data_IF_359207788087
#
_entry.id   IF_359207788087
#
_cell.length_a   1.000
_cell.length_b   1.000
_cell.length_c   1.000
_cell.angle_alpha   90.00
_cell.angle_beta   90.00
_cell.angle_gamma   90.00
#
_symmetry.space_group_name_H-M   'P 1'
#
loop_
_entity.id
_entity.type
_entity.pdbx_description
1 polymer ?
#
# COMPACT_ATOMS: atom_id res chain seq x y z
N UNK A 1 20.39 39.89 -29.97
CA UNK A 1 20.64 38.62 -29.99
C UNK A 1 19.81 37.89 -28.81
N UNK A 2 19.09 37.36 -29.08
CA UNK A 2 18.32 36.97 -28.08
C UNK A 2 19.00 35.85 -27.35
N UNK A 3 18.70 36.00 -25.73
CA UNK A 3 19.11 34.49 -24.99
C UNK A 3 18.02 34.15 -23.96
N UNK A 4 16.63 34.67 -24.44
CA UNK A 4 15.61 34.54 -23.13
C UNK A 4 14.80 33.07 -23.46
N UNK A 5 14.80 32.31 -24.39
CA UNK A 5 14.03 31.33 -24.50
C UNK A 5 14.24 30.24 -24.05
N UNK A 6 15.30 29.86 -23.56
CA UNK A 6 16.25 28.52 -23.48
C UNK A 6 16.05 28.52 -21.94
N UNK A 7 15.78 29.56 -21.25
CA UNK A 7 15.53 28.97 -19.37
C UNK A 7 13.77 28.81 -19.38
N UNK A 8 13.24 29.75 -19.62
CA UNK A 8 11.39 29.14 -19.52
C UNK A 8 11.30 27.99 -19.94
N UNK A 9 11.95 27.06 -21.04
CA UNK A 9 11.73 26.23 -21.47
C UNK A 9 11.91 25.19 -20.81
N UNK A 10 12.99 25.38 -20.53
CA UNK A 10 13.56 24.14 -18.73
C UNK A 10 12.82 24.31 -17.54
N UNK A 11 12.26 25.39 -17.47
CA UNK A 11 11.78 25.74 -15.88
C UNK A 11 10.12 25.18 -16.15
N UNK A 12 10.24 25.34 -17.35
CA UNK A 12 8.42 24.29 -17.30
C UNK A 12 8.47 22.51 -17.37
N UNK A 13 9.43 22.22 -17.90
CA UNK A 13 9.90 20.80 -17.91
C UNK A 13 9.96 20.18 -16.42
N UNK A 14 10.86 21.10 -15.34
CA UNK A 14 11.00 20.80 -14.26
C UNK A 14 9.45 20.60 -13.41
N UNK A 15 8.81 22.07 -14.15
CA UNK A 15 7.58 22.10 -13.07
C UNK A 15 6.78 20.79 -13.29
N UNK A 16 6.27 20.52 -14.67
CA UNK A 16 5.43 19.36 -14.90
C UNK A 16 6.24 18.24 -14.23
N UNK A 17 7.13 18.17 -14.11
CA UNK A 17 7.67 16.42 -13.58
C UNK A 17 7.18 16.40 -11.97
N UNK A 18 7.89 17.65 -11.14
CA UNK A 18 6.93 18.15 -9.82
C UNK A 18 5.72 18.09 -9.57
N UNK A 19 4.95 18.39 -10.71
CA UNK A 19 3.60 17.63 -10.61
C UNK A 19 3.10 16.75 -10.73
N UNK A 20 3.48 15.71 -11.79
CA UNK A 20 3.74 14.38 -11.74
C UNK A 20 3.79 13.71 -10.70
N UNK A 21 4.96 13.85 -10.19
CA UNK A 21 5.03 13.10 -8.84
C UNK A 21 4.70 13.30 -7.70
N UNK A 22 3.82 14.69 -7.59
CA UNK A 22 2.61 15.18 -6.62
C UNK A 22 1.39 14.21 -7.10
N UNK A 23 1.20 13.95 -8.27
CA UNK A 23 -0.08 13.26 -8.95
C UNK A 23 0.04 11.73 -8.35
N UNK A 24 1.25 11.25 -8.52
CA UNK A 24 1.56 10.00 -8.21
C UNK A 24 1.52 9.45 -6.88
N UNK A 25 1.75 10.45 -6.39
CA UNK A 25 2.09 10.49 -4.49
C UNK A 25 0.76 10.59 -4.16
N UNK A 26 -0.02 11.06 -4.78
CA UNK A 26 -1.55 11.34 -4.20
C UNK A 26 -2.28 10.66 -4.39
N UNK A 27 -2.48 9.61 -5.66
CA UNK A 27 -2.69 8.49 -5.68
C UNK A 27 -2.08 7.07 -5.17
N UNK A 28 -1.03 6.95 -4.98
CA UNK A 28 -0.33 6.06 -4.06
C UNK A 28 -1.21 6.48 -2.21
N UNK A 29 -1.26 7.51 -1.63
CA UNK A 29 -1.86 7.96 -0.48
C UNK A 29 -3.05 7.23 -0.64
N UNK A 30 -4.09 7.75 -1.90
CA UNK A 30 -5.04 6.78 -1.88
C UNK A 30 -5.16 5.77 -1.91
N UNK A 31 -4.08 4.84 -2.33
CA UNK A 31 -4.25 3.26 -2.50
C UNK A 31 -4.17 2.89 -0.97
N UNK A 32 -3.04 3.61 0.10
CA UNK A 32 -3.03 3.38 0.83
C UNK A 32 -4.32 3.51 1.98
N UNK A 33 -5.07 4.81 2.13
CA UNK A 33 -6.24 4.99 2.68
C UNK A 33 -7.26 3.91 2.13
N UNK A 34 -7.46 3.51 0.94
CA UNK A 34 -8.30 2.58 0.65
C UNK A 34 -8.00 1.00 0.97
N UNK A 35 -6.76 0.69 1.33
CA UNK A 35 -6.11 -0.83 1.86
C UNK A 35 -6.37 -1.14 3.29
N UNK A 36 -6.41 0.49 4.05
CA UNK A 36 -6.55 0.31 5.04
C UNK A 36 -7.84 0.11 5.82
N UNK A 37 -9.07 1.03 4.85
CA UNK A 37 -10.60 0.73 4.91
C UNK A 37 -11.14 -0.88 4.66
N UNK A 38 -10.06 -1.55 3.30
CA UNK A 38 -10.69 -2.96 3.23
C UNK A 38 -10.36 -3.52 4.34
N UNK A 39 -9.01 -3.57 4.43
CA UNK A 39 -8.87 -4.39 5.73
C UNK A 39 -8.82 -4.15 6.77
N UNK A 40 -9.44 -3.43 7.46
CA UNK A 40 -10.59 -2.87 8.61
C UNK A 40 -11.87 -3.71 8.41
N UNK A 41 -12.56 -3.48 7.52
CA UNK A 41 -13.56 -4.00 6.93
C UNK A 41 -13.56 -5.63 7.21
N UNK A 42 -12.45 -6.33 6.77
CA UNK A 42 -12.12 -8.09 6.69
C UNK A 42 -12.23 -8.36 8.03
N UNK A 43 -11.56 -7.66 9.14
CA UNK A 43 -10.86 -7.57 10.18
C UNK A 43 -12.21 -7.82 11.41
N UNK A 44 -13.24 -6.90 11.40
CA UNK A 44 -14.04 -6.87 11.81
C UNK A 44 -15.34 -7.56 11.13
N UNK A 45 -14.95 -8.31 9.92
CA UNK A 45 -15.90 -9.78 9.79
C UNK A 45 -15.34 -10.71 10.15
N UNK A 46 -13.84 -10.83 10.56
CA UNK A 46 -13.27 -12.06 10.95
C UNK A 46 -13.51 -11.96 12.62
N UNK A 47 -13.10 -10.83 13.28
CA UNK A 47 -14.14 -10.85 14.77
C UNK A 47 -15.52 -11.29 14.92
N UNK A 48 -16.33 -11.10 14.11
CA UNK A 48 -17.79 -11.22 14.54
C UNK A 48 -17.29 -12.70 13.94
N UNK A 49 -17.03 -13.28 12.80
CA UNK A 49 -17.13 -14.70 12.95
C UNK A 49 -16.64 -15.33 14.08
N UNK A 50 -15.46 -14.82 15.18
CA UNK A 50 -14.93 -15.66 16.31
C UNK A 50 -15.74 -15.56 17.42
N UNK A 51 -16.04 -14.50 17.52
CA UNK A 51 -17.99 -14.18 18.30
C UNK A 51 -18.60 -15.16 18.48
N UNK A 52 -19.29 -15.50 17.01
CA UNK A 52 -20.38 -16.20 16.69
C UNK A 52 -19.61 -17.70 16.84
N UNK A 53 -18.52 -18.17 16.69
CA UNK A 53 -18.25 -19.46 17.12
C UNK A 53 -18.05 -19.69 18.62
N UNK A 54 -17.82 -19.00 19.09
CA UNK A 54 -17.81 -18.43 20.86
C UNK A 54 -19.72 -18.98 21.43
N UNK A 55 -19.82 -18.02 20.79
CA UNK A 55 -21.41 -17.90 21.72
C UNK A 55 -23.08 -19.12 20.96
N UNK A 56 -22.09 -19.49 19.68
CA UNK A 56 -23.18 -20.72 19.17
C UNK A 56 -24.13 -19.70 18.18
N UNK A 57 -23.59 -18.06 18.01
CA UNK A 57 -24.11 -17.33 17.19
C UNK A 57 -24.28 -17.12 15.19
N UNK A 58 -24.92 -16.91 14.63
CA UNK A 58 -24.66 -16.40 13.64
C UNK A 58 -24.67 -14.93 12.66
N UNK A 59 -24.45 -14.14 13.64
CA UNK A 59 -24.35 -12.75 13.07
C UNK A 59 -23.34 -12.16 11.77
N UNK A 60 -22.70 -12.75 11.90
CA UNK A 60 -21.36 -12.51 10.84
C UNK A 60 -22.20 -12.54 9.15
N UNK A 61 -23.26 -14.00 9.12
CA UNK A 61 -24.08 -14.22 7.66
C UNK A 61 -24.82 -12.81 7.64
N UNK A 62 -25.41 -12.00 8.65
CA UNK A 62 -25.89 -10.84 7.90
C UNK A 62 -24.75 -9.50 7.41
N UNK A 63 -23.88 -10.09 7.62
CA UNK A 63 -21.97 -8.64 7.11
C UNK A 63 -21.88 -9.17 5.68
N UNK A 64 -21.55 -7.88 5.06
CA UNK A 64 -21.32 -8.11 3.37
C UNK A 64 -20.20 -9.25 3.19
N UNK A 65 -20.06 -10.20 2.28
CA UNK A 65 -19.14 -10.52 1.54
C UNK A 65 -17.92 -9.55 1.18
N UNK A 66 -16.88 -10.12 2.21
CA UNK A 66 -15.38 -9.68 1.94
C UNK A 66 -14.61 -10.82 1.40
N UNK A 67 -14.70 -11.31 0.73
CA UNK A 67 -13.97 -13.06 0.06
C UNK A 67 -12.84 -11.16 -0.75
N UNK A 68 -11.56 -11.68 -0.77
CA UNK A 68 -10.69 -11.18 -1.51
C UNK A 68 -10.44 -9.82 -0.84
N UNK A 69 -11.16 -9.63 0.02
CA UNK A 69 -10.84 -8.09 0.47
C UNK A 69 -9.61 -7.76 1.12
N UNK A 70 -9.50 -8.21 1.94
CA UNK A 70 -7.98 -8.53 1.82
C UNK A 70 -6.84 -8.73 1.24
N UNK A 71 -6.84 -9.13 0.32
CA UNK A 71 -6.01 -9.58 -1.21
C UNK A 71 -6.05 -8.26 -1.72
N UNK A 72 -6.93 -7.86 -2.19
CA UNK A 72 -6.43 -6.17 -2.39
C UNK A 72 -6.32 -5.26 -1.70
N UNK A 73 -6.64 -4.88 -0.45
CA UNK A 73 -6.10 -4.79 0.39
C UNK A 73 -4.28 -4.47 0.24
N UNK A 74 -4.06 -6.04 -0.19
CA UNK A 74 -2.04 -6.11 0.44
C UNK A 74 -1.95 -5.55 -1.06
N UNK A 75 -2.42 -6.18 -2.41
CA UNK A 75 -1.74 -5.48 -3.39
C UNK A 75 -1.81 -4.26 -3.22
N UNK A 76 -2.82 -3.14 -3.01
CA UNK A 76 -2.63 -1.80 -2.78
C UNK A 76 -1.77 -1.29 -2.48
N UNK A 77 -1.80 -1.60 -1.19
CA UNK A 77 -0.63 -1.64 0.18
C UNK A 77 1.11 -1.86 -0.55
N UNK A 78 1.46 -2.47 -1.16
CA UNK A 78 2.50 -2.69 -1.61
C UNK A 78 2.66 -2.22 -2.85
N UNK A 79 1.50 -1.88 -3.96
CA UNK A 79 1.68 -0.66 -4.94
C UNK A 79 1.98 0.44 -4.73
N UNK A 80 1.71 0.77 -3.07
CA UNK A 80 1.53 2.03 -2.68
C UNK A 80 3.41 2.12 -2.47
N UNK A 81 3.60 1.53 -1.80
CA UNK A 81 4.94 0.98 -0.80
C UNK A 81 5.49 1.44 -1.61
N UNK A 82 5.77 0.32 -2.93
CA UNK A 82 6.92 0.19 -4.01
C UNK A 82 7.05 1.56 -4.76
N UNK A 83 5.76 2.82 -4.74
CA UNK A 83 5.83 3.80 -5.97
C UNK A 83 6.57 4.79 -4.40
N UNK A 84 6.44 4.69 -3.19
CA UNK A 84 7.56 5.51 -2.27
C UNK A 84 9.10 5.37 -2.09
N UNK A 85 9.19 3.89 -2.12
CA UNK A 85 10.50 3.27 -2.69
C UNK A 85 10.71 3.92 -3.45
N UNK A 86 10.77 3.97 -4.91
CA UNK A 86 10.98 4.39 -5.31
C UNK A 86 11.69 6.07 -5.82
N UNK A 87 10.59 6.83 -5.13
CA UNK A 87 10.75 8.43 -4.89
C UNK A 87 12.00 8.49 -3.93
N UNK A 88 11.75 7.38 -2.79
CA UNK A 88 12.79 7.75 -1.54
C UNK A 88 14.64 7.02 -2.41
N UNK A 89 13.92 5.89 -3.39
CA UNK A 89 15.62 5.70 -4.38
C UNK A 89 15.73 7.00 -5.10
N UNK A 90 14.97 7.56 -5.62
CA UNK A 90 15.25 8.80 -6.54
C UNK A 90 15.58 10.27 -5.70
N UNK A 91 16.01 10.14 -4.48
CA UNK A 91 15.90 11.02 -3.40
C UNK A 91 17.37 10.35 -3.19
N UNK A 92 17.24 9.21 -2.86
CA UNK A 92 18.63 9.27 -2.48
C UNK A 92 20.15 9.08 -3.42
N UNK A 93 19.82 8.67 -4.55
CA UNK A 93 20.68 8.75 -6.01
C UNK A 93 20.98 10.54 -6.66
N UNK A 94 19.84 11.16 -5.75
CA UNK A 94 20.59 12.83 -6.26
C UNK A 94 21.40 13.22 -5.89
N UNK A 95 22.38 13.15 -6.16
CA UNK A 95 24.18 14.17 -5.96
C UNK A 95 24.06 15.71 -5.74
N UNK A 96 23.28 16.34 -6.46
CA UNK A 96 22.78 17.38 -6.05
C UNK A 96 22.35 18.19 -4.70
N UNK A 97 22.04 17.18 -3.88
CA UNK A 97 21.55 17.17 -2.39
C UNK A 97 22.44 17.70 -1.53
N UNK A 98 22.85 18.32 -0.83
CA UNK A 98 23.35 18.65 0.28
C UNK A 98 23.98 18.05 1.34
N UNK A 99 24.93 17.24 1.79
CA UNK A 99 25.35 16.75 2.84
C UNK A 99 24.36 16.16 4.15
N UNK A 100 23.86 17.46 4.59
CA UNK A 100 22.71 17.12 5.49
C UNK A 100 21.53 16.41 5.18
N UNK A 101 21.03 16.85 3.93
CA UNK A 101 19.89 16.22 3.57
C UNK A 101 20.07 14.99 2.59
N UNK A 102 21.14 14.54 2.33
CA UNK A 102 21.90 13.30 2.21
C UNK A 102 21.13 12.13 2.83
N UNK A 103 21.74 12.38 4.21
CA UNK A 103 21.12 11.71 5.68
C UNK A 103 20.10 11.10 5.91
N UNK A 104 18.80 12.50 5.54
CA UNK A 104 18.00 11.95 5.64
C UNK A 104 16.84 11.42 4.48
N UNK A 105 17.40 11.64 3.47
CA UNK A 105 17.30 10.92 2.01
C UNK A 105 17.45 9.50 2.12
N UNK A 106 19.03 8.85 2.98
CA UNK A 106 19.24 7.31 2.92
C UNK A 106 17.78 6.53 4.35
N UNK A 107 17.99 7.54 5.03
CA UNK A 107 17.32 7.24 6.13
C UNK A 107 15.97 6.95 5.60
N UNK A 108 15.48 7.69 4.69
CA UNK A 108 14.13 7.88 4.06
C UNK A 108 13.68 6.18 3.33
N UNK A 109 15.05 6.36 2.56
CA UNK A 109 15.32 5.18 1.43
C UNK A 109 14.96 3.39 1.89
N UNK A 110 15.98 3.74 3.74
CA UNK A 110 16.27 2.55 4.00
C UNK A 110 14.40 2.39 4.85
N UNK A 111 13.96 3.31 5.33
CA UNK A 111 12.16 3.39 5.98
C UNK A 111 11.42 2.79 4.96
N UNK A 112 11.20 3.09 3.60
CA UNK A 112 10.26 3.05 2.85
C UNK A 112 10.99 1.25 2.18
N UNK A 113 12.43 0.85 2.21
CA UNK A 113 12.75 -0.06 1.98
C UNK A 113 12.09 -1.59 2.80
N UNK A 114 11.96 -0.85 4.33
CA UNK A 114 11.72 -1.95 5.67
C UNK A 114 10.16 -2.07 4.83
N UNK A 115 9.39 -0.83 4.60
CA UNK A 115 7.91 -0.87 4.89
C UNK A 115 7.41 -2.05 3.22
N UNK A 116 8.10 -1.70 2.05
CA UNK A 116 8.07 -2.61 1.37
C UNK A 116 8.34 -4.42 1.71
N UNK A 117 9.33 -4.69 2.74
CA UNK A 117 9.75 -5.67 2.62
C UNK A 117 8.73 -6.51 3.85
N UNK A 118 8.20 -5.29 4.87
CA UNK A 118 7.00 -5.70 5.78
C UNK A 118 5.86 -6.26 5.14
N UNK A 119 5.19 -5.25 3.63
CA UNK A 119 4.04 -5.28 3.20
C UNK A 119 4.07 -6.75 2.02
N UNK A 120 5.22 -6.75 1.92
CA UNK A 120 5.87 -7.95 0.98
C UNK A 120 5.92 -9.17 1.45
N UNK A 121 6.45 -9.23 2.49
CA UNK A 121 6.19 -10.61 3.61
C UNK A 121 4.27 -10.56 4.06
N UNK A 122 3.78 -10.03 4.43
CA UNK A 122 2.23 -10.13 4.74
C UNK A 122 1.94 -10.81 3.16
N UNK A 123 2.11 -9.74 2.34
CA UNK A 123 1.51 -10.58 0.70
C UNK A 123 1.75 -11.76 1.02
N UNK A 124 3.01 -12.29 1.10
CA UNK A 124 3.55 -13.66 0.66
C UNK A 124 2.50 -14.62 1.93
N UNK A 125 2.85 -14.16 2.98
CA UNK A 125 1.79 -15.10 3.89
C UNK A 125 0.22 -14.90 4.06
N UNK A 126 0.16 -14.09 3.41
CA UNK A 126 -1.44 -14.26 3.20
C UNK A 126 -1.68 -15.23 2.00
N UNK A 127 -1.21 -15.12 1.07
CA UNK A 127 -0.89 -15.95 -0.15
C UNK A 127 -0.54 -17.44 -0.29
N UNK A 128 -0.09 -17.86 1.25
CA UNK A 128 0.62 -19.20 1.25
C UNK A 128 -0.44 -19.93 1.91
N UNK A 129 -0.92 -18.92 3.21
CA UNK A 129 -1.48 -19.06 4.09
C UNK A 129 -3.35 -18.23 3.59
N UNK A 130 -3.83 -18.55 2.87
CA UNK A 130 -5.03 -17.77 2.56
C UNK A 130 -5.89 -18.17 4.18
N UNK A 131 -6.08 -17.54 5.45
CA UNK A 131 -6.50 -17.99 6.95
C UNK A 131 -7.44 -18.80 6.11
N UNK A 132 -8.06 -20.15 7.17
CA UNK A 132 -9.10 -20.86 6.58
C UNK A 132 -10.43 -20.08 5.86
N UNK A 133 -10.48 -20.64 4.79
CA UNK A 133 -11.93 -20.07 3.47
C UNK A 133 -12.98 -20.43 4.65
N UNK A 134 -13.45 -19.81 5.19
CA UNK A 134 -14.60 -20.02 6.22
C UNK A 134 -15.68 -19.89 5.48
N UNK A 135 -15.59 -21.48 4.27
CA UNK A 135 -16.98 -21.21 3.41
C UNK A 135 -16.52 -23.20 2.52
N UNK A 136 -17.09 -24.26 3.42
CA UNK A 136 -17.43 -25.28 2.83
C UNK A 136 -15.94 -26.32 3.23
N UNK A 137 -16.14 -27.01 3.88
CA UNK A 137 -16.64 -28.51 4.05
C UNK A 137 -17.23 -29.04 5.14
N UNK A 138 -18.41 -28.83 6.05
CA UNK A 138 -19.02 -29.47 6.50
C UNK A 138 -19.57 -31.00 5.57
N UNK A 139 -18.86 -31.81 5.17
CA UNK A 139 -19.54 -32.86 4.27
C UNK A 139 -20.80 -33.68 5.32
N UNK A 140 -21.50 -33.39 5.47
CA UNK A 140 -22.36 -34.32 6.12
C UNK A 140 -22.30 -36.00 5.53
N UNK A 141 -21.77 -37.02 6.92
CA UNK A 141 -21.56 -38.27 6.20
C UNK A 141 -22.70 -38.59 7.65
N UNK A 142 -23.62 -39.16 7.77
CA UNK A 142 -24.62 -39.93 8.61
C UNK A 142 -23.85 -40.93 9.35
#
# INVERSE_FOLDING_TARGET
MSNTASSGSKNNTKLKEQVSIINISLIATFFIILSIILSSIALNKSRVQMLDKINGTSSAKKLPETAGFQNTANILALGASLVFFYFSWQGMMDKSVRINQQKVNYNNFLASGLVVLATFIRYVTLVQNPGPVTGLEEEETF
#
